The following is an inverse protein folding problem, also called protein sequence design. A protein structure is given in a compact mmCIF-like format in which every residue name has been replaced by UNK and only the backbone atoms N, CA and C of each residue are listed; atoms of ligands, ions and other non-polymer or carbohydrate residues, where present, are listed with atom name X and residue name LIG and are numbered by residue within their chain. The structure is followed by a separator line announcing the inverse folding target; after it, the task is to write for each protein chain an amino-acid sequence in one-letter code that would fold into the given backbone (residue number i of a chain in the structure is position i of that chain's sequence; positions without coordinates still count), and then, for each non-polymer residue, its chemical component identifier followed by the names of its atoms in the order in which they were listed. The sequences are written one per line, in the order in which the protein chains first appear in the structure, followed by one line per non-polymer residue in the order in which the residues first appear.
data_IF_523604224267
#
_entry.id   IF_523604224267
#
_cell.length_a   1.000
_cell.length_b   1.000
_cell.length_c   1.000
_cell.angle_alpha   90.00
_cell.angle_beta   90.00
_cell.angle_gamma   90.00
#
_symmetry.space_group_name_H-M   'P 1'
#
loop_
_entity.id
_entity.type
_entity.pdbx_description
1 polymer ?
#
# COMPACT_ATOMS: atom_id res chain seq x y z
N UNK A 1 -58.85 3.27 -32.05
CA UNK A 1 -57.65 4.81 -32.75
C UNK A 1 -57.51 5.27 -33.29
N UNK A 2 -57.68 6.81 -32.70
CA UNK A 2 -57.45 7.67 -33.97
C UNK A 2 -55.99 8.75 -33.69
N UNK A 3 -55.42 8.58 -34.39
CA UNK A 3 -53.74 8.96 -34.81
C UNK A 3 -53.97 10.31 -34.36
N UNK A 4 -53.76 11.40 -33.67
CA UNK A 4 -53.67 12.72 -34.18
C UNK A 4 -51.77 13.30 -34.01
N UNK A 5 -51.82 13.40 -35.40
CA UNK A 5 -50.15 13.66 -35.73
C UNK A 5 -50.31 15.30 -35.47
N UNK A 6 -49.96 15.65 -34.68
CA UNK A 6 -49.45 17.05 -34.50
C UNK A 6 -48.22 17.51 -34.97
N UNK A 7 -47.92 18.23 -36.26
CA UNK A 7 -46.79 18.77 -37.21
C UNK A 7 -46.52 19.63 -36.91
N UNK A 8 -45.40 19.74 -35.13
CA UNK A 8 -44.42 20.58 -35.37
C UNK A 8 -42.90 20.35 -35.15
N UNK A 9 -42.45 21.15 -36.15
CA UNK A 9 -40.85 20.76 -36.79
C UNK A 9 -39.74 21.54 -35.50
N UNK A 10 -38.64 20.65 -34.76
CA UNK A 10 -38.13 20.78 -33.81
C UNK A 10 -36.86 19.49 -33.85
N UNK A 11 -35.75 19.50 -34.14
CA UNK A 11 -35.10 17.87 -34.21
C UNK A 11 -35.21 17.69 -32.44
N UNK A 12 -35.54 16.74 -32.12
CA UNK A 12 -35.74 15.75 -31.02
C UNK A 12 -35.97 14.11 -31.21
N UNK A 13 -34.79 13.50 -30.66
CA UNK A 13 -34.57 11.97 -30.28
C UNK A 13 -36.22 11.37 -30.25
N UNK A 14 -36.19 10.56 -30.86
CA UNK A 14 -37.52 9.75 -31.71
C UNK A 14 -38.22 9.15 -31.08
N UNK A 15 -38.80 9.71 -29.53
CA UNK A 15 -39.08 9.41 -28.40
C UNK A 15 -40.44 9.47 -28.93
N UNK A 16 -41.08 8.21 -29.23
CA UNK A 16 -42.85 7.99 -29.28
C UNK A 16 -43.55 8.33 -28.14
N UNK A 17 -44.54 9.35 -27.62
CA UNK A 17 -45.03 9.40 -26.89
C UNK A 17 -46.37 9.24 -27.06
N UNK A 18 -46.41 7.70 -26.07
CA UNK A 18 -47.81 7.70 -25.88
C UNK A 18 -48.72 8.22 -25.29
N UNK A 19 -49.89 9.05 -25.27
CA UNK A 19 -50.62 9.07 -23.93
C UNK A 19 -51.53 8.19 -23.51
N UNK A 20 -51.26 7.81 -22.30
CA UNK A 20 -51.88 6.98 -21.87
C UNK A 20 -53.87 6.89 -21.49
N UNK A 21 -54.00 7.86 -21.93
CA UNK A 21 -55.45 8.37 -22.00
C UNK A 21 -56.50 7.40 -23.03
N UNK A 22 -57.49 6.77 -22.77
CA UNK A 22 -57.92 6.27 -23.55
C UNK A 22 -57.77 4.34 -23.07
N UNK A 23 -56.62 4.06 -23.18
CA UNK A 23 -56.35 2.58 -23.07
C UNK A 23 -57.21 1.97 -21.95
N UNK A 24 -57.79 0.81 -22.57
CA UNK A 24 -58.11 -0.22 -22.04
C UNK A 24 -57.54 -1.01 -20.16
N UNK A 25 -57.90 -0.76 -19.51
CA UNK A 25 -56.92 -0.67 -18.02
C UNK A 25 -56.21 -1.65 -17.90
N UNK A 26 -56.25 -3.01 -18.77
CA UNK A 26 -55.68 -4.07 -18.81
C UNK A 26 -54.44 -3.74 -19.10
N UNK A 27 -54.39 -3.54 -20.45
CA UNK A 27 -53.36 -2.62 -21.30
C UNK A 27 -52.13 -1.67 -20.59
N UNK A 28 -52.96 -0.64 -19.89
CA UNK A 28 -52.10 0.25 -18.58
C UNK A 28 -51.55 -0.59 -17.45
N UNK A 29 -52.43 -1.33 -17.07
CA UNK A 29 -51.92 -2.46 -16.11
C UNK A 29 -50.72 -3.50 -16.64
N UNK A 30 -50.17 -3.76 -17.70
CA UNK A 30 -49.50 -4.66 -18.49
C UNK A 30 -48.23 -3.80 -18.53
N UNK A 31 -48.68 -2.88 -19.37
CA UNK A 31 -47.52 -1.62 -19.61
C UNK A 31 -46.75 -1.11 -18.24
N UNK A 32 -47.53 -0.85 -17.38
CA UNK A 32 -47.17 -0.36 -15.92
C UNK A 32 -46.08 -1.51 -15.56
N UNK A 33 -47.28 -3.06 -15.42
CA UNK A 33 -45.78 -4.05 -15.37
C UNK A 33 -44.93 -4.38 -15.63
N UNK A 34 -44.89 -3.82 -17.53
CA UNK A 34 -43.75 -4.09 -18.19
C UNK A 34 -42.55 -3.23 -17.77
N UNK A 35 -42.83 -1.69 -17.72
CA UNK A 35 -42.02 -0.90 -17.12
C UNK A 35 -41.45 -0.77 -15.41
N UNK A 36 -42.27 -1.18 -14.94
CA UNK A 36 -42.19 -1.83 -13.29
C UNK A 36 -40.93 -2.56 -13.44
N UNK A 37 -40.64 -3.94 -14.57
CA UNK A 37 -39.91 -4.79 -14.60
C UNK A 37 -38.45 -4.26 -15.05
N UNK A 38 -38.44 -2.68 -15.49
CA UNK A 38 -37.56 -1.95 -16.32
C UNK A 38 -36.46 -0.88 -15.42
N UNK A 39 -37.43 0.06 -14.34
CA UNK A 39 -37.28 0.77 -14.30
C UNK A 39 -38.49 2.10 -13.34
N UNK A 40 -38.95 1.61 -12.25
CA UNK A 40 -39.37 2.52 -11.12
C UNK A 40 -39.20 4.12 -11.71
N UNK A 41 -37.99 4.47 -11.87
CA UNK A 41 -37.69 5.92 -12.14
C UNK A 41 -38.44 6.42 -13.03
N UNK A 42 -38.33 5.68 -14.25
CA UNK A 42 -38.71 6.10 -15.26
C UNK A 42 -40.48 6.00 -15.29
N UNK A 43 -40.73 5.13 -14.15
CA UNK A 43 -42.64 4.78 -14.07
C UNK A 43 -42.89 6.03 -13.40
N UNK A 44 -41.71 6.75 -12.47
CA UNK A 44 -42.20 7.67 -11.43
C UNK A 44 -42.27 8.78 -12.34
N UNK A 45 -41.40 9.03 -13.68
CA UNK A 45 -41.80 10.27 -14.28
C UNK A 45 -42.95 10.21 -15.46
N UNK A 46 -43.43 8.83 -15.78
CA UNK A 46 -44.31 8.88 -16.92
C UNK A 46 -45.70 9.07 -15.97
N UNK A 47 -45.60 8.68 -14.71
CA UNK A 47 -46.85 8.64 -13.69
C UNK A 47 -47.03 10.00 -13.02
N UNK A 48 -46.10 10.73 -13.02
CA UNK A 48 -46.21 12.20 -12.80
C UNK A 48 -46.93 13.26 -14.12
N UNK A 49 -46.57 12.61 -15.17
CA UNK A 49 -47.62 13.18 -16.39
C UNK A 49 -48.66 12.24 -16.65
N UNK A 50 -49.37 11.66 -16.11
CA UNK A 50 -50.64 11.33 -15.95
C UNK A 50 -51.55 11.44 -14.80
N UNK A 51 -51.23 12.11 -14.17
CA UNK A 51 -51.41 11.56 -12.45
C UNK A 51 -52.91 12.54 -12.08
N UNK A 52 -53.58 12.43 -12.76
CA UNK A 52 -55.21 12.33 -12.54
C UNK A 52 -56.17 11.29 -12.61
N UNK A 53 -55.62 10.56 -13.15
CA UNK A 53 -56.89 9.76 -13.76
C UNK A 53 -56.01 8.37 -13.49
N UNK A 54 -54.98 7.94 -13.07
CA UNK A 54 -54.56 6.78 -12.50
C UNK A 54 -54.05 6.31 -11.50
N UNK A 55 -54.47 7.28 -11.02
CA UNK A 55 -54.18 7.06 -9.03
C UNK A 55 -54.37 5.92 -8.26
N UNK A 56 -55.51 5.01 -8.26
CA UNK A 56 -56.02 4.45 -7.77
C UNK A 56 -55.16 3.14 -8.22
N UNK A 57 -55.74 3.01 -9.60
CA UNK A 57 -55.11 2.06 -10.06
C UNK A 57 -53.16 1.58 -9.99
N UNK A 58 -52.96 2.55 -9.46
CA UNK A 58 -51.29 2.49 -9.42
C UNK A 58 -51.01 2.60 -8.07
N UNK A 59 -51.58 2.83 -6.70
CA UNK A 59 -51.46 2.28 -5.62
C UNK A 59 -52.07 0.76 -5.55
N UNK A 60 -52.67 0.43 -6.06
CA UNK A 60 -53.33 -1.45 -5.94
C UNK A 60 -51.61 -2.04 -6.77
N UNK A 61 -51.46 -1.65 -8.08
CA UNK A 61 -49.79 -2.39 -8.34
C UNK A 61 -48.94 -1.88 -7.58
N UNK A 62 -48.76 -0.77 -6.48
CA UNK A 62 -47.85 -0.60 -6.00
C UNK A 62 -47.60 -1.28 -4.61
N UNK A 63 -48.55 -1.57 -4.02
CA UNK A 63 -49.25 -2.48 -3.29
C UNK A 63 -48.75 -3.93 -3.27
N UNK A 64 -49.50 -4.58 -4.58
CA UNK A 64 -49.18 -5.77 -5.14
C UNK A 64 -47.41 -6.46 -5.13
N UNK A 65 -46.64 -5.28 -5.80
CA UNK A 65 -45.58 -5.38 -5.94
C UNK A 65 -44.74 -5.81 -4.70
N UNK A 66 -45.29 -4.57 -3.64
CA UNK A 66 -44.86 -4.50 -2.26
C UNK A 66 -44.71 -5.72 -1.59
N UNK A 67 -45.68 -6.47 -1.94
CA UNK A 67 -46.35 -7.98 -1.16
C UNK A 67 -45.55 -8.89 -1.47
N UNK A 68 -45.45 -8.73 -3.07
CA UNK A 68 -45.03 -10.34 -3.72
C UNK A 68 -44.21 -10.20 -4.03
N UNK A 69 -43.39 -9.25 -4.89
CA UNK A 69 -42.11 -9.45 -5.48
C UNK A 69 -41.19 -8.71 -4.01
N UNK A 70 -41.25 -7.72 -3.00
CA UNK A 70 -40.31 -7.41 -1.99
C UNK A 70 -40.52 -7.94 -0.26
N UNK A 71 -41.81 -8.91 -0.26
CA UNK A 71 -41.82 -9.52 0.47
C UNK A 71 -42.68 -8.43 1.57
N UNK A 72 -43.25 -7.67 1.62
CA UNK A 72 -43.35 -6.33 2.29
C UNK A 72 -44.79 -6.48 2.95
N UNK A 73 -44.53 -7.30 4.43
CA UNK A 73 -46.12 -7.49 4.74
C UNK A 73 -47.00 -6.38 4.93
N UNK A 74 -46.56 -5.13 5.35
CA UNK A 74 -47.35 -4.20 5.58
C UNK A 74 -47.91 -3.44 5.39
N UNK A 75 -47.69 -3.07 4.29
CA UNK A 75 -48.12 -2.24 2.89
C UNK A 75 -49.25 -1.17 2.62
N UNK A 76 -50.44 -2.17 4.05
CA UNK A 76 -51.43 -1.18 3.44
C UNK A 76 -52.09 0.06 4.02
N UNK A 77 -51.23 0.85 4.74
CA UNK A 77 -51.58 1.81 5.52
C UNK A 77 -51.56 3.42 5.18
N UNK A 78 -50.48 3.84 4.48
CA UNK A 78 -50.13 4.87 4.00
C UNK A 78 -51.06 5.81 2.67
N UNK A 79 -52.02 6.48 2.58
CA UNK A 79 -52.84 7.13 2.00
C UNK A 79 -52.48 8.32 1.16
N UNK A 80 -51.02 9.07 0.77
CA UNK A 80 -50.21 9.88 0.41
C UNK A 80 -49.53 9.44 -0.71
N UNK A 81 -50.17 9.80 -2.00
CA UNK A 81 -49.73 9.52 -3.42
C UNK A 81 -47.73 9.46 -3.65
N UNK A 82 -47.24 10.54 -2.85
CA UNK A 82 -45.92 10.90 -2.53
C UNK A 82 -44.66 9.97 -1.63
N UNK A 83 -46.06 9.37 -0.67
CA UNK A 83 -44.91 8.52 -0.11
C UNK A 83 -44.92 6.81 -0.79
N UNK A 84 -45.22 6.67 -1.37
CA UNK A 84 -45.76 5.43 -1.79
C UNK A 84 -44.42 4.88 -2.56
N UNK A 85 -44.03 5.78 -3.69
CA UNK A 85 -42.76 5.58 -4.65
C UNK A 85 -41.69 5.38 -3.53
N UNK A 86 -41.45 6.77 -2.80
CA UNK A 86 -40.37 6.65 -2.19
C UNK A 86 -40.03 5.24 -0.97
N UNK A 87 -41.17 4.77 -0.27
CA UNK A 87 -41.65 3.06 0.00
C UNK A 87 -40.93 2.24 -0.57
N UNK A 88 -41.88 1.89 -2.13
CA UNK A 88 -40.65 1.09 -2.67
C UNK A 88 -39.62 1.20 -2.97
N UNK A 89 -39.04 2.60 -3.46
CA UNK A 89 -37.66 2.00 -3.83
C UNK A 89 -36.57 2.51 -2.46
N UNK A 90 -37.49 2.44 -1.32
CA UNK A 90 -36.54 1.54 0.18
C UNK A 90 -36.56 0.42 -0.28
N UNK A 91 -37.48 -0.06 -0.11
CA UNK A 91 -37.93 -1.63 -0.55
C UNK A 91 -36.78 -2.18 -1.23
N UNK A 92 -36.71 -1.99 -2.68
CA UNK A 92 -36.03 -2.47 -3.44
C UNK A 92 -34.65 -2.07 -3.16
N UNK A 93 -34.36 -0.99 -2.36
CA UNK A 93 -32.60 -0.94 -1.77
C UNK A 93 -31.94 -1.93 -0.86
N UNK A 94 -33.46 -2.71 0.24
CA UNK A 94 -33.30 -3.20 1.30
C UNK A 94 -33.16 -4.86 0.50
N UNK A 95 -34.40 -5.25 -0.39
CA UNK A 95 -34.15 -6.34 -1.15
C UNK A 95 -33.02 -6.97 -1.74
N UNK A 96 -32.33 -5.70 -2.38
CA UNK A 96 -30.54 -5.97 -2.81
C UNK A 96 -29.41 -5.55 -1.98
N UNK A 97 -30.08 -4.90 -0.98
CA UNK A 97 -28.82 -5.24 0.75
C UNK A 97 -28.94 -7.24 0.88
N UNK A 98 -30.25 -7.16 0.97
CA UNK A 98 -30.39 -8.25 1.63
C UNK A 98 -29.80 -9.43 0.57
N UNK A 99 -30.19 -9.45 -0.73
CA UNK A 99 -29.04 -10.38 -1.81
C UNK A 99 -27.71 -10.33 -1.64
N UNK A 100 -27.33 -9.06 -1.54
CA UNK A 100 -25.59 -8.66 -0.84
C UNK A 100 -25.59 -8.98 0.03
N UNK A 101 -26.30 -9.91 0.98
CA UNK A 101 -25.87 -10.26 2.18
C UNK A 101 -26.28 -11.79 2.58
N UNK A 102 -26.49 -12.23 1.29
CA UNK A 102 -26.87 -14.12 1.01
C UNK A 102 -24.71 -14.52 1.16
N UNK A 103 -25.03 -15.58 1.86
CA UNK A 103 -23.71 -16.70 1.57
C UNK A 103 -22.92 -16.43 0.29
N UNK A 104 -21.77 -16.21 -0.02
CA UNK A 104 -20.65 -16.54 -0.95
C UNK A 104 -21.22 -18.03 -1.71
N UNK A 105 -21.22 -17.77 -3.11
CA UNK A 105 -21.39 -18.63 -3.41
C UNK A 105 -20.19 -19.70 -3.73
N UNK A 106 -20.81 -21.44 -3.99
CA UNK A 106 -19.88 -22.10 -3.98
C UNK A 106 -18.48 -22.07 -4.99
N UNK A 107 -17.39 -22.61 -4.09
CA UNK A 107 -16.13 -22.04 -4.77
C UNK A 107 -15.95 -22.78 -6.30
N UNK A 108 -15.63 -22.24 -7.41
CA UNK A 108 -15.48 -21.86 -9.07
C UNK A 108 -17.32 -21.71 -9.46
N UNK A 109 -18.48 -21.45 -8.53
CA UNK A 109 -19.80 -20.86 -9.14
C UNK A 109 -19.84 -19.19 -8.72
N UNK A 110 -20.70 -18.94 -9.86
CA UNK A 110 -21.28 -17.90 -9.72
C UNK A 110 -20.75 -16.74 -10.42
N UNK A 111 -21.12 -15.23 -9.53
CA UNK A 111 -20.73 -14.06 -9.97
C UNK A 111 -19.54 -13.22 -9.56
N UNK A 112 -18.66 -12.38 -10.15
CA UNK A 112 -17.93 -11.21 -9.04
C UNK A 112 -18.74 -10.52 -8.90
N UNK A 113 -19.08 -9.61 -7.40
CA UNK A 113 -19.45 -8.26 -6.98
C UNK A 113 -18.10 -7.66 -6.42
N UNK A 114 -18.20 -6.89 -6.87
CA UNK A 114 -17.43 -5.46 -5.63
C UNK A 114 -17.42 -5.76 -4.35
N UNK A 115 -16.92 -5.90 -3.28
CA UNK A 115 -16.84 -5.98 -2.08
C UNK A 115 -17.10 -4.20 -1.98
N UNK A 116 -16.17 -3.69 -2.24
CA UNK A 116 -16.12 -1.89 -2.32
C UNK A 116 -17.73 -1.90 -2.44
N UNK A 117 -18.29 -1.92 -4.09
CA UNK A 117 -19.97 -1.32 -4.04
C UNK A 117 -20.82 -1.63 -3.24
N UNK A 118 -20.26 -3.38 -2.83
CA UNK A 118 -21.69 -3.79 -1.52
C UNK A 118 -21.34 -3.25 -0.46
N UNK A 119 -20.04 -2.58 -0.03
CA UNK A 119 -20.31 -1.90 1.36
C UNK A 119 -20.73 -0.68 1.00
N UNK A 120 -20.68 0.03 -0.22
CA UNK A 120 -21.22 1.73 0.12
C UNK A 120 -22.31 1.73 -0.30
N UNK A 121 -23.19 0.46 -0.76
CA UNK A 121 -24.65 0.22 -1.04
C UNK A 121 -25.15 0.37 0.32
N UNK A 122 -24.57 -1.30 1.10
CA UNK A 122 -25.27 -0.98 2.18
C UNK A 122 -25.50 0.00 3.56
N UNK A 123 -23.98 0.95 3.47
CA UNK A 123 -24.02 2.37 3.75
C UNK A 123 -25.05 3.06 3.16
N UNK A 124 -25.28 3.55 2.09
CA UNK A 124 -26.31 4.26 1.37
C UNK A 124 -27.99 3.66 1.50
N UNK A 125 -27.65 2.65 2.10
CA UNK A 125 -29.30 1.75 2.17
C UNK A 125 -29.30 2.75 4.12
N UNK A 126 -28.85 2.19 4.63
CA UNK A 126 -28.38 2.46 5.79
C UNK A 126 -28.68 3.65 6.83
N UNK A 127 -28.08 4.85 5.62
CA UNK A 127 -28.58 6.23 5.54
C UNK A 127 -29.48 6.70 5.31
N UNK A 128 -30.35 6.10 4.13
CA UNK A 128 -31.48 6.51 3.08
C UNK A 128 -32.54 5.47 4.43
N UNK A 129 -32.38 4.71 5.52
CA UNK A 129 -33.15 4.26 6.87
C UNK A 129 -33.20 5.36 7.93
N UNK A 130 -31.97 6.15 7.89
CA UNK A 130 -31.77 6.99 9.19
C UNK A 130 -32.76 8.23 8.94
N UNK A 131 -32.11 8.68 7.75
CA UNK A 131 -33.64 9.93 7.05
C UNK A 131 -35.07 9.35 7.18
N UNK A 132 -35.99 8.39 7.04
CA UNK A 132 -37.32 7.98 6.94
C UNK A 132 -37.36 8.51 8.08
N UNK A 133 -36.76 7.73 9.48
CA UNK A 133 -37.05 7.58 10.59
C UNK A 133 -37.14 9.08 11.38
N UNK A 134 -36.51 9.96 10.86
CA UNK A 134 -35.93 11.42 10.93
C UNK A 134 -37.58 11.75 10.27
N UNK A 135 -37.95 11.66 9.36
CA UNK A 135 -38.84 12.52 8.66
C UNK A 135 -40.33 11.98 9.37
N UNK A 136 -40.50 10.72 10.32
CA UNK A 136 -41.97 10.09 10.08
C UNK A 136 -42.21 10.55 11.85
N UNK A 137 -41.12 10.53 12.82
CA UNK A 137 -40.63 10.84 14.33
C UNK A 137 -40.80 12.27 14.28
N UNK A 138 -42.14 12.59 14.30
CA UNK A 138 -42.43 14.28 14.76
C UNK A 138 -41.77 14.61 15.68
N UNK A 139 -40.94 14.16 16.50
CA UNK A 139 -39.99 14.36 18.29
C UNK A 139 -39.23 15.07 17.88
N UNK A 140 -38.62 16.46 18.20
CA UNK A 140 -37.86 17.24 18.90
C UNK A 140 -36.37 15.87 19.06
N UNK A 141 -35.83 16.02 18.07
CA UNK A 141 -34.24 15.69 18.08
C UNK A 141 -33.12 16.60 18.57
N UNK A 142 -32.51 16.20 19.42
CA UNK A 142 -31.89 17.00 20.00
C UNK A 142 -30.27 17.54 19.26
N UNK A 143 -29.81 18.22 19.22
CA UNK A 143 -28.97 18.86 18.21
C UNK A 143 -27.51 17.77 18.04
N UNK A 144 -27.32 17.10 18.49
CA UNK A 144 -26.43 15.56 18.58
C UNK A 144 -26.95 14.64 17.52
N UNK A 145 -27.57 14.61 17.25
CA UNK A 145 -28.44 13.93 15.99
C UNK A 145 -28.20 14.69 14.63
N UNK A 146 -28.58 15.92 14.52
CA UNK A 146 -27.72 16.59 13.50
C UNK A 146 -26.83 16.61 13.07
N UNK A 147 -25.47 16.42 14.20
CA UNK A 147 -24.13 16.20 13.62
C UNK A 147 -23.92 15.03 12.88
N UNK A 148 -24.81 13.68 13.42
CA UNK A 148 -24.41 12.59 12.81
C UNK A 148 -24.99 12.66 11.37
N UNK A 149 -25.96 13.41 10.91
CA UNK A 149 -26.43 13.20 9.53
C UNK A 149 -25.41 14.03 9.12
N UNK A 150 -24.89 15.40 9.38
CA UNK A 150 -24.08 15.91 8.72
C UNK A 150 -22.63 14.98 8.03
N UNK A 151 -22.23 13.81 9.18
CA UNK A 151 -21.01 13.15 8.67
C UNK A 151 -21.73 12.16 7.60
N UNK A 152 -23.06 11.84 7.53
CA UNK A 152 -23.61 10.86 6.49
C UNK A 152 -23.54 11.44 5.15
N UNK A 153 -23.29 12.89 4.81
CA UNK A 153 -23.63 13.59 3.62
C UNK A 153 -22.74 12.88 2.25
N UNK A 154 -21.41 12.44 2.59
CA UNK A 154 -20.60 11.50 1.73
C UNK A 154 -21.02 10.30 1.19
N UNK A 155 -22.36 9.38 1.72
CA UNK A 155 -22.83 8.52 0.98
C UNK A 155 -23.68 8.95 -0.25
N UNK A 156 -22.77 8.88 -1.03
CA UNK A 156 -23.22 9.08 -2.43
C UNK A 156 -23.90 7.63 -2.65
N UNK A 157 -24.71 7.76 -3.81
CA UNK A 157 -25.76 6.76 -4.53
C UNK A 157 -24.80 5.94 -5.00
N UNK A 158 -24.86 4.50 -5.05
CA UNK A 158 -24.64 3.71 -5.59
C UNK A 158 -24.27 3.39 -6.58
N UNK A 159 -22.79 3.65 -7.35
CA UNK A 159 -22.42 3.39 -8.87
C UNK A 159 -23.39 2.36 -9.81
N UNK A 160 -24.18 3.03 -11.04
CA UNK A 160 -24.95 2.14 -11.89
C UNK A 160 -24.39 0.63 -12.08
N UNK A 161 -22.91 0.38 -12.78
CA UNK A 161 -22.16 -0.29 -12.60
C UNK A 161 -21.41 -1.47 -11.02
N UNK A 162 -21.92 -2.40 -10.90
CA UNK A 162 -21.63 -3.25 -9.71
C UNK A 162 -20.14 -2.91 -10.03
N UNK A 163 -19.61 -3.62 -10.93
CA UNK A 163 -17.89 -4.09 -11.14
C UNK A 163 -17.07 -3.23 -11.58
N UNK A 164 -17.37 -1.60 -12.10
CA UNK A 164 -16.47 -0.94 -12.16
C UNK A 164 -15.56 -0.66 -12.26
N UNK A 165 -15.07 -1.08 -10.62
CA UNK A 165 -13.75 -1.15 -9.88
C UNK A 165 -13.30 -2.63 -10.37
N UNK A 166 -13.97 -3.67 -10.74
CA UNK A 166 -13.17 -5.18 -11.09
C UNK A 166 -12.95 -5.30 -12.32
N UNK A 167 -13.08 -4.19 -13.52
CA UNK A 167 -13.41 -4.19 -14.93
C UNK A 167 -12.10 -3.74 -15.28
N UNK A 168 -10.92 -4.24 -15.73
CA UNK A 168 -10.12 -2.82 -16.25
C UNK A 168 -10.57 -2.41 -17.94
N UNK A 169 -9.84 -1.36 -18.37
CA UNK A 169 -9.89 -1.05 -19.78
C UNK A 169 -10.06 -1.93 -20.72
N UNK A 170 -9.83 -3.21 -20.80
CA UNK A 170 -10.37 -3.81 -21.93
C UNK A 170 -11.61 -5.18 -21.24
N UNK A 171 -12.30 -4.41 -20.74
CA UNK A 171 -13.95 -4.68 -20.09
C UNK A 171 -13.59 -6.12 -19.63
N UNK A 172 -12.90 -6.89 -19.16
CA UNK A 172 -12.34 -8.40 -18.43
C UNK A 172 -12.30 -7.89 -17.37
N UNK A 173 -12.50 -9.33 -16.30
CA UNK A 173 -12.35 -9.16 -14.86
C UNK A 173 -10.58 -8.83 -15.07
N UNK A 174 -10.59 -7.35 -14.30
CA UNK A 174 -8.68 -7.43 -13.72
C UNK A 174 -7.77 -8.33 -13.38
N UNK A 175 -6.67 -8.82 -13.27
CA UNK A 175 -5.78 -9.44 -12.53
C UNK A 175 -6.12 -9.67 -11.15
N UNK A 176 -5.73 -10.47 -9.92
CA UNK A 176 -6.10 -9.80 -8.90
C UNK A 176 -4.83 -9.41 -8.03
N UNK A 177 -5.33 -8.31 -7.48
CA UNK A 177 -3.84 -6.88 -6.75
C UNK A 177 -3.43 -5.95 -7.87
N UNK A 178 -4.20 -6.22 -8.59
CA UNK A 178 -3.89 -4.86 -9.76
C UNK A 178 -5.02 -3.97 -9.54
N UNK A 179 -5.95 -3.54 -9.20
CA UNK A 179 -7.12 -3.51 -8.72
C UNK A 179 -7.09 -3.35 -7.03
N UNK A 180 -7.80 -1.60 -6.53
CA UNK A 180 -7.91 -1.50 -5.17
C UNK A 180 -9.16 -2.40 -4.71
N UNK A 181 -10.23 -2.56 -6.04
CA UNK A 181 -11.22 -3.53 -5.46
C UNK A 181 -10.83 -5.05 -5.16
N UNK A 182 -11.58 -5.23 -3.39
CA UNK A 182 -11.89 -6.52 -3.17
C UNK A 182 -13.28 -7.25 -3.82
N UNK A 183 -13.10 -8.29 -4.44
CA UNK A 183 -14.17 -9.76 -4.90
C UNK A 183 -14.86 -9.67 -4.03
N UNK A 184 -15.82 -10.07 -4.26
CA UNK A 184 -16.64 -11.48 -3.48
C UNK A 184 -17.58 -12.36 -4.36
N UNK A 185 -18.33 -13.30 -4.15
CA UNK A 185 -18.91 -14.38 -5.49
C UNK A 185 -20.48 -14.27 -5.17
N UNK A 186 -21.17 -14.32 -5.86
CA UNK A 186 -22.44 -14.23 -5.49
C UNK A 186 -23.34 -15.37 -6.31
N UNK A 187 -24.22 -16.13 -5.75
CA UNK A 187 -25.12 -16.84 -6.52
C UNK A 187 -25.60 -16.63 -8.11
N UNK A 188 -25.98 -17.51 -9.15
CA UNK A 188 -26.71 -16.92 -10.13
C UNK A 188 -27.72 -16.73 -10.09
N UNK A 189 -28.82 -17.02 -9.08
CA UNK A 189 -30.58 -16.51 -8.72
C UNK A 189 -30.11 -14.81 -8.05
N UNK A 190 -29.17 -14.88 -6.91
CA UNK A 190 -28.83 -13.50 -6.61
C UNK A 190 -28.46 -12.91 -7.94
N UNK A 191 -27.69 -12.76 -8.36
CA UNK A 191 -26.67 -11.74 -9.51
C UNK A 191 -27.90 -11.44 -10.56
N UNK A 192 -28.84 -12.86 -10.96
CA UNK A 192 -30.09 -12.41 -11.76
C UNK A 192 -31.17 -11.33 -11.21
N UNK A 193 -31.60 -11.64 -9.97
CA UNK A 193 -32.41 -10.39 -9.25
C UNK A 193 -31.07 -9.06 -9.15
N UNK A 194 -30.46 -8.99 -9.16
CA UNK A 194 -29.58 -7.52 -8.66
C UNK A 194 -29.56 -6.90 -10.27
N UNK A 195 -29.25 -7.60 -11.28
CA UNK A 195 -29.41 -7.15 -12.59
C UNK A 195 -30.46 -6.82 -12.88
N UNK A 196 -31.84 -7.00 -12.62
CA UNK A 196 -33.08 -6.63 -12.85
C UNK A 196 -33.29 -4.71 -12.21
N UNK A 197 -32.66 -4.46 -11.05
CA UNK A 197 -32.25 -3.37 -10.81
C UNK A 197 -31.23 -2.48 -10.90
N UNK A 198 -29.87 -2.96 -11.48
CA UNK A 198 -28.52 -2.53 -11.89
C UNK A 198 -27.96 -3.29 -12.96
N UNK A 199 -28.77 -2.33 -14.52
CA UNK A 199 -29.21 -3.40 -15.83
C UNK A 199 -27.80 -2.90 -16.76
N UNK A 200 -27.41 -2.21 -16.15
CA UNK A 200 -25.54 -1.33 -16.76
C UNK A 200 -24.57 -2.84 -15.79
N UNK A 201 -24.55 -3.52 -15.05
CA UNK A 201 -23.90 -4.42 -14.20
C UNK A 201 -23.44 -5.48 -15.08
N UNK A 202 -21.81 -5.75 -14.74
CA UNK A 202 -21.47 -6.34 -16.15
C UNK A 202 -21.49 -7.75 -15.53
N UNK A 203 -21.58 -9.17 -16.55
CA UNK A 203 -21.56 -10.11 -16.02
C UNK A 203 -19.89 -10.75 -16.26
N UNK A 204 -19.44 -10.94 -14.37
CA UNK A 204 -18.08 -11.38 -14.63
C UNK A 204 -18.24 -12.65 -13.76
N UNK A 205 -18.21 -14.02 -14.74
CA UNK A 205 -18.46 -14.75 -13.94
C UNK A 205 -17.28 -15.38 -13.48
N UNK A 206 -17.52 -16.55 -12.43
CA UNK A 206 -16.16 -17.15 -11.85
C UNK A 206 -15.48 -17.85 -12.71
N UNK A 207 -16.20 -18.53 -13.88
CA UNK A 207 -15.52 -19.08 -14.84
C UNK A 207 -14.70 -18.45 -15.81
N UNK A 208 -14.77 -17.09 -16.22
CA UNK A 208 -14.49 -16.42 -17.27
C UNK A 208 -13.06 -16.15 -17.01
N UNK A 209 -12.44 -15.74 -15.95
CA UNK A 209 -10.57 -15.82 -15.56
C UNK A 209 -10.30 -14.92 -15.37
N UNK A 210 -9.71 -14.54 -15.22
CA UNK A 210 -8.87 -12.89 -15.44
C UNK A 210 -8.35 -12.62 -16.70
N UNK A 211 -8.50 -10.89 -16.79
CA UNK A 211 -8.55 -10.26 -18.56
C UNK A 211 -6.49 -10.92 -18.92
N UNK A 212 -6.61 -11.80 -19.98
CA UNK A 212 -5.76 -12.16 -20.47
C UNK A 212 -4.84 -11.36 -20.84
N UNK A 213 -4.86 -10.51 -21.05
CA UNK A 213 -3.84 -9.01 -21.83
C UNK A 213 -3.12 -8.31 -20.55
N UNK A 214 -4.29 -7.71 -19.11
CA UNK A 214 -3.50 -7.43 -18.22
C UNK A 214 -2.07 -8.55 -17.41
N UNK A 215 -2.95 -9.69 -17.82
CA UNK A 215 -1.90 -10.90 -17.29
C UNK A 215 -1.12 -10.90 -18.02
N UNK A 216 -0.56 -10.93 -19.15
CA UNK A 216 0.33 -10.61 -20.07
C UNK A 216 1.23 -9.66 -20.07
N UNK A 217 0.65 -8.34 -20.09
CA UNK A 217 1.41 -7.00 -19.14
C UNK A 217 1.83 -7.22 -17.74
N UNK A 218 1.35 -7.87 -17.25
CA UNK A 218 1.92 -8.01 -15.72
C UNK A 218 3.37 -8.66 -16.13
N UNK A 219 2.73 -9.96 -16.10
CA UNK A 219 4.18 -11.00 -16.52
C UNK A 219 5.05 -10.64 -17.17
N UNK A 220 4.90 -9.86 -18.67
CA UNK A 220 5.84 -9.34 -19.71
C UNK A 220 7.00 -7.72 -18.47
N UNK A 221 5.68 -7.20 -17.75
CA UNK A 221 6.62 -6.17 -16.85
C UNK A 221 7.30 -6.62 -15.37
N UNK A 222 6.61 -7.96 -15.22
CA UNK A 222 7.72 -8.88 -14.20
C UNK A 222 8.99 -9.36 -14.58
N UNK A 223 8.91 -9.98 -15.81
CA UNK A 223 10.27 -10.58 -16.54
C UNK A 223 11.00 -9.15 -16.73
N UNK A 224 10.54 -8.27 -17.57
CA UNK A 224 11.92 -6.50 -17.87
C UNK A 224 11.74 -6.60 -16.55
N UNK A 225 11.41 -6.71 -15.29
CA UNK A 225 11.71 -5.93 -14.22
C UNK A 225 12.83 -6.83 -13.56
N UNK A 226 12.61 -8.39 -13.77
CA UNK A 226 13.67 -9.25 -13.34
C UNK A 226 15.01 -9.27 -14.39
N UNK A 227 14.85 -8.91 -15.44
CA UNK A 227 15.76 -8.92 -16.25
C UNK A 227 16.44 -7.40 -15.89
N UNK A 228 16.16 -6.54 -15.54
CA UNK A 228 16.79 -5.20 -15.36
C UNK A 228 17.35 -5.60 -14.10
N UNK A 229 17.11 -6.18 -13.31
CA UNK A 229 17.46 -6.40 -11.89
C UNK A 229 18.71 -7.22 -11.89
N UNK A 230 18.90 -8.38 -13.09
CA UNK A 230 19.91 -9.48 -12.82
C UNK A 230 21.00 -8.55 -13.93
N UNK A 231 20.40 -7.51 -14.83
CA UNK A 231 21.49 -7.01 -15.55
C UNK A 231 22.55 -5.77 -14.52
N UNK A 232 21.51 -4.70 -13.44
CA UNK A 232 21.83 -4.27 -12.83
C UNK A 232 22.72 -4.93 -11.72
N UNK A 233 22.29 -6.09 -11.36
CA UNK A 233 23.23 -7.11 -10.73
C UNK A 233 24.53 -7.87 -11.38
N UNK A 234 24.58 -7.96 -12.81
CA UNK A 234 25.88 -8.08 -13.42
C UNK A 234 26.99 -7.39 -13.72
N UNK A 235 26.20 -5.72 -13.77
CA UNK A 235 26.68 -4.13 -13.70
C UNK A 235 28.05 -4.25 -12.39
N UNK A 236 27.33 -4.41 -11.18
CA UNK A 236 27.33 -3.83 -9.88
C UNK A 236 28.54 -5.20 -9.47
N UNK A 237 28.58 -6.52 -9.77
CA UNK A 237 29.58 -7.54 -10.24
C UNK A 237 30.99 -7.30 -10.44
N UNK A 238 30.71 -6.64 -11.71
CA UNK A 238 31.69 -6.45 -12.30
C UNK A 238 32.88 -5.20 -12.45
N UNK A 239 31.75 -4.47 -11.56
CA UNK A 239 32.20 -3.11 -10.89
C UNK A 239 32.90 -3.58 -10.01
N UNK A 240 32.68 -4.79 -8.45
CA UNK A 240 33.27 -4.40 -7.74
C UNK A 240 34.59 -5.53 -8.38
N UNK A 241 34.15 -6.09 -9.13
CA UNK A 241 35.50 -7.56 -9.87
C UNK A 241 36.97 -6.43 -10.62
N UNK A 242 36.27 -5.68 -10.67
CA UNK A 242 37.60 -4.53 -11.41
C UNK A 242 38.36 -3.55 -10.69
N UNK A 243 37.84 -3.50 -9.46
CA UNK A 243 38.61 -2.99 -8.14
C UNK A 243 38.96 -3.97 -6.64
N UNK A 244 40.05 -4.60 -6.75
CA UNK A 244 40.46 -5.82 -6.04
C UNK A 244 40.04 -5.29 -4.33
N UNK A 245 40.56 -4.49 -4.45
CA UNK A 245 40.44 -3.39 -2.47
C UNK A 245 38.84 -3.38 -2.55
N UNK A 246 37.95 -3.02 -3.30
CA UNK A 246 36.42 -3.10 -3.08
C UNK A 246 36.19 -4.88 -3.07
N UNK A 247 36.41 -5.82 -3.85
CA UNK A 247 36.22 -6.88 -3.75
C UNK A 247 36.43 -7.51 -2.40
N UNK A 248 37.67 -7.51 -2.23
CA UNK A 248 38.41 -8.09 -0.58
C UNK A 248 37.31 -7.25 0.28
N UNK A 249 37.21 -6.00 0.28
CA UNK A 249 36.59 -5.31 1.41
C UNK A 249 35.23 -6.05 1.45
N UNK A 250 34.52 -6.46 0.73
CA UNK A 250 32.86 -6.68 0.58
C UNK A 250 32.94 -8.30 1.12
N UNK A 251 34.27 -9.14 1.02
CA UNK A 251 33.58 -10.68 1.47
C UNK A 251 34.47 -10.65 2.73
N UNK A 252 34.98 -9.50 3.46
CA UNK A 252 35.64 -9.47 4.68
C UNK A 252 34.82 -9.37 5.64
N UNK A 253 34.96 -10.56 6.43
CA UNK A 253 34.10 -10.58 8.13
C UNK A 253 34.35 -10.49 8.72
N UNK A 254 35.81 -10.19 9.18
CA UNK A 254 36.39 -9.92 10.39
C UNK A 254 36.78 -8.39 10.61
N UNK A 255 36.44 -7.63 9.97
CA UNK A 255 36.10 -6.07 10.57
C UNK A 255 37.83 -5.81 9.58
N UNK A 256 38.77 -6.06 9.28
CA UNK A 256 40.12 -5.75 8.98
C UNK A 256 40.72 -6.80 7.98
N UNK A 257 41.89 -5.95 7.18
CA UNK A 257 42.48 -6.23 5.89
C UNK A 257 43.28 -7.52 6.85
N UNK A 258 42.98 -8.91 6.35
CA UNK A 258 43.87 -9.61 6.77
C UNK A 258 45.10 -9.53 6.36
N UNK A 259 45.51 -9.24 4.87
CA UNK A 259 46.79 -9.19 4.29
C UNK A 259 47.94 -7.64 5.25
N UNK A 260 47.19 -7.36 6.08
CA UNK A 260 47.82 -6.20 6.83
C UNK A 260 47.95 -6.97 8.49
N UNK A 261 47.64 -8.00 8.72
CA UNK A 261 48.29 -8.27 10.09
C UNK A 261 49.05 -9.23 10.24
N UNK A 262 50.16 -8.56 11.10
CA UNK A 262 51.34 -8.84 11.68
C UNK A 262 50.83 -10.44 12.64
N UNK A 263 51.99 -11.59 12.21
CA UNK A 263 51.83 -13.18 13.04
C UNK A 263 51.73 -12.99 14.20
N UNK A 264 50.77 -13.38 15.12
CA UNK A 264 51.24 -13.61 16.51
C UNK A 264 53.02 -13.31 17.16
N UNK A 265 53.37 -14.41 16.75
CA UNK A 265 55.03 -14.76 16.86
C UNK A 265 55.89 -13.92 16.72
N UNK A 266 55.72 -12.75 15.61
CA UNK A 266 56.27 -11.71 15.06
C UNK A 266 55.95 -10.71 16.12
N UNK A 267 54.45 -10.52 16.47
CA UNK A 267 54.31 -9.30 17.68
C UNK A 267 54.95 -9.95 18.90
N UNK A 268 55.09 -10.77 19.30
CA UNK A 268 56.03 -11.23 20.56
C UNK A 268 57.06 -11.12 20.70
N UNK A 269 57.60 -11.76 19.22
CA UNK A 269 59.35 -10.87 18.94
C UNK A 269 59.34 -9.86 19.18
N UNK A 270 58.81 -8.92 18.59
CA UNK A 270 58.86 -7.33 18.48
C UNK A 270 58.46 -6.63 19.87
N UNK A 271 57.88 -7.41 20.89
CA UNK A 271 57.64 -6.86 22.34
C UNK A 271 58.68 -7.41 22.99
N UNK A 272 59.56 -8.50 22.69
CA UNK A 272 60.66 -9.02 23.53
C UNK A 272 62.00 -7.72 23.05
N UNK A 273 62.23 -7.65 22.17
CA UNK A 273 63.24 -7.12 21.03
C UNK A 273 63.32 -5.79 21.59
N UNK A 274 62.08 -5.06 21.88
CA UNK A 274 62.02 -3.48 22.19
C UNK A 274 61.46 -3.25 23.39
N UNK A 275 61.44 -4.54 24.26
CA UNK A 275 61.29 -4.38 26.06
C UNK A 275 60.07 -3.75 26.54
N UNK A 276 58.79 -4.02 25.60
CA UNK A 276 58.23 -3.39 25.30
C UNK A 276 56.72 -3.73 26.77
N UNK A 277 56.27 -2.92 27.72
CA UNK A 277 55.41 -3.74 28.51
C UNK A 277 54.14 -4.13 27.80
N UNK A 278 53.39 -3.48 26.59
CA UNK A 278 52.73 -4.37 25.66
C UNK A 278 52.81 -4.88 24.43
N UNK A 279 51.81 -5.77 23.68
CA UNK A 279 52.04 -6.48 22.80
C UNK A 279 51.73 -5.23 21.82
N UNK A 280 52.58 -4.82 20.78
CA UNK A 280 52.58 -3.87 19.39
C UNK A 280 51.26 -4.25 18.80
N UNK A 281 50.36 -3.32 18.01
CA UNK A 281 49.27 -3.43 17.09
C UNK A 281 48.85 -4.49 16.35
N UNK A 282 48.12 -4.84 16.14
CA UNK A 282 48.05 -6.03 15.38
C UNK A 282 47.95 -6.05 14.19
N UNK A 283 48.46 -4.52 13.84
CA UNK A 283 48.30 -4.24 12.03
C UNK A 283 49.74 -3.73 11.78
N UNK A 284 50.28 -4.02 10.50
CA UNK A 284 51.80 -3.78 9.96
C UNK A 284 52.20 -2.07 10.15
N UNK A 285 52.94 -1.81 9.76
CA UNK A 285 52.98 -0.27 9.73
C UNK A 285 52.71 0.42 8.70
N UNK A 286 51.96 1.73 8.80
CA UNK A 286 51.21 2.30 7.27
C UNK A 286 49.74 3.20 8.06
N UNK A 287 49.32 3.54 7.27
CA UNK A 287 47.77 4.28 7.04
C UNK A 287 46.62 3.70 6.92
N UNK A 288 45.77 4.25 7.55
CA UNK A 288 44.14 2.86 8.29
C UNK A 288 43.36 3.96 8.44
N UNK A 289 42.01 3.78 7.57
CA UNK A 289 40.56 4.36 8.57
C UNK A 289 40.44 3.75 9.04
N UNK A 290 39.04 4.53 9.70
CA UNK A 290 37.82 3.51 10.08
C UNK A 290 36.69 4.40 9.93
N UNK A 291 35.66 2.71 9.42
CA UNK A 291 34.86 2.94 8.38
C UNK A 291 33.24 2.51 9.60
N UNK A 292 32.83 3.55 9.36
CA UNK A 292 31.59 2.76 10.29
C UNK A 292 30.89 1.38 9.94
N UNK A 293 30.69 0.58 10.73
CA UNK A 293 30.44 -1.05 9.87
C UNK A 293 29.04 -1.04 9.44
N UNK A 294 27.63 0.07 10.10
CA UNK A 294 26.14 0.33 9.43
C UNK A 294 26.45 0.63 8.25
N UNK A 295 27.59 1.67 8.26
CA UNK A 295 27.35 1.75 6.70
C UNK A 295 28.17 1.09 5.82
N UNK A 296 29.16 -0.23 5.96
CA UNK A 296 30.19 -1.16 5.48
C UNK A 296 28.85 -2.27 4.90
N UNK A 297 27.75 -2.27 5.65
CA UNK A 297 26.95 -3.51 6.08
C UNK A 297 25.93 -3.28 4.74
N UNK A 298 25.37 -1.75 4.89
CA UNK A 298 24.28 -1.41 3.76
C UNK A 298 24.61 -1.13 2.70
N UNK A 299 26.25 -0.66 2.36
CA UNK A 299 26.91 -1.03 1.13
C UNK A 299 27.09 -2.43 0.33
N UNK A 300 27.62 -3.54 1.37
CA UNK A 300 27.89 -4.63 1.12
C UNK A 300 26.39 -5.39 0.61
N UNK A 301 25.15 -5.14 1.13
CA UNK A 301 24.00 -6.06 1.03
C UNK A 301 23.22 -5.01 -0.63
N UNK A 302 24.00 -3.47 -0.79
CA UNK A 302 23.67 -3.24 -1.99
C UNK A 302 24.40 -3.58 -2.82
N UNK A 303 25.44 -3.98 -2.83
CA UNK A 303 26.06 -4.79 -3.67
C UNK A 303 25.71 -6.04 -4.00
N UNK A 304 25.29 -7.19 -3.33
CA UNK A 304 24.65 -8.00 -3.48
C UNK A 304 22.95 -8.67 -4.34
N UNK A 305 22.49 -7.28 -3.83
CA UNK A 305 21.00 -7.40 -4.00
C UNK A 305 21.01 -6.43 -5.19
N UNK A 306 20.17 -6.97 -6.17
CA UNK A 306 19.64 -5.55 -6.85
C UNK A 306 18.34 -4.65 -6.23
N UNK A 307 17.96 -5.14 -5.62
CA UNK A 307 16.78 -4.44 -5.10
C UNK A 307 16.85 -3.93 -3.83
N UNK A 308 18.29 -3.33 -3.43
CA UNK A 308 18.57 -2.79 -2.47
C UNK A 308 19.16 -1.27 -2.60
N UNK A 309 18.78 -0.06 -1.86
CA UNK A 309 18.94 1.20 -2.22
C UNK A 309 20.29 1.31 -2.05
N UNK A 310 20.84 2.47 -2.86
CA UNK A 310 22.37 2.48 -2.52
C UNK A 310 22.55 3.11 -1.30
N UNK A 311 23.73 2.45 -0.76
CA UNK A 311 23.95 3.17 0.39
C UNK A 311 23.99 4.82 0.61
N UNK A 312 24.05 5.96 1.37
CA UNK A 312 23.97 7.10 1.82
C UNK A 312 25.40 7.20 1.84
N UNK A 313 25.82 8.39 1.06
CA UNK A 313 26.83 9.06 1.22
C UNK A 313 27.96 8.59 2.52
N UNK A 314 29.25 8.05 1.99
CA UNK A 314 29.81 7.54 3.92
C UNK A 314 29.83 8.90 4.48
N UNK A 315 29.40 8.36 5.86
CA UNK A 315 29.93 9.86 6.97
C UNK A 315 30.29 8.80 8.00
N UNK A 316 31.65 9.60 8.33
CA UNK A 316 32.37 9.28 9.39
C UNK A 316 32.00 9.92 10.52
N UNK A 317 31.40 11.04 10.57
CA UNK A 317 30.88 12.29 11.56
C UNK A 317 30.89 11.53 12.99
N UNK A 318 30.09 10.53 12.77
CA UNK A 318 29.64 9.82 13.54
C UNK A 318 30.54 9.64 14.36
N UNK A 319 31.92 9.49 14.14
CA UNK A 319 33.00 9.26 15.28
C UNK A 319 33.10 10.40 15.93
N UNK A 320 32.95 11.83 15.89
CA UNK A 320 33.21 13.06 16.46
C UNK A 320 32.37 13.12 17.57
N UNK A 321 32.93 13.72 18.43
CA UNK A 321 32.19 14.53 19.96
C UNK A 321 31.01 15.16 19.32
N UNK A 322 29.77 14.96 19.05
CA UNK A 322 28.83 16.49 18.87
C UNK A 322 29.17 17.52 19.56
N UNK A 323 29.81 17.62 21.44
CA UNK A 323 29.93 19.10 21.70
C UNK A 323 31.35 19.53 21.63
N UNK A 324 32.02 18.79 20.98
CA UNK A 324 33.70 19.59 20.93
C UNK A 324 34.33 19.13 19.51
N UNK A 325 33.42 18.59 18.47
CA UNK A 325 34.15 18.22 17.35
C UNK A 325 35.62 17.80 17.42
N UNK A 326 35.77 16.46 18.73
CA UNK A 326 37.31 15.91 19.12
C UNK A 326 36.48 14.33 18.61
N UNK A 327 37.56 13.61 18.15
CA UNK A 327 37.86 12.27 17.59
C UNK A 327 37.23 11.07 19.14
N UNK A 328 35.70 10.60 18.95
CA UNK A 328 35.74 9.36 19.84
C UNK A 328 35.43 8.45 19.31
N UNK A 329 37.27 7.50 19.51
CA UNK A 329 37.75 6.30 18.98
C UNK A 329 36.82 5.27 20.09
N UNK A 330 36.29 4.37 18.95
CA UNK A 330 35.17 3.05 19.42
C UNK A 330 36.30 2.37 20.58
N UNK A 331 35.77 2.04 21.85
CA UNK A 331 36.30 1.47 22.71
C UNK A 331 36.98 -0.30 22.46
N UNK A 332 36.11 -1.19 21.39
CA UNK A 332 36.50 -2.12 20.34
C UNK A 332 37.87 -2.04 19.51
N UNK A 333 37.78 -1.07 19.13
CA UNK A 333 38.97 -0.42 18.10
C UNK A 333 40.03 -0.18 18.80
N UNK A 334 40.21 0.67 19.48
CA UNK A 334 41.21 0.64 20.55
C UNK A 334 41.73 -0.10 21.90
N UNK A 335 40.79 -1.18 21.76
CA UNK A 335 41.56 -2.22 22.77
C UNK A 335 41.87 -3.13 22.00
N UNK A 336 41.42 -3.21 20.92
CA UNK A 336 42.14 -4.10 19.21
C UNK A 336 43.49 -3.72 19.02
N UNK A 337 43.75 -2.80 18.62
CA UNK A 337 44.72 -1.84 18.16
C UNK A 337 46.06 -2.24 19.58
N UNK A 338 45.37 -1.72 20.71
CA UNK A 338 46.41 -1.81 21.72
C UNK A 338 46.98 -3.28 22.23
N UNK A 339 46.19 -4.47 21.66
CA UNK A 339 46.34 -6.06 21.46
C UNK A 339 45.55 -6.39 22.91
N UNK A 340 44.63 -5.91 23.75
CA UNK A 340 44.00 -6.12 24.62
C UNK A 340 43.13 -7.12 24.33
N UNK A 341 42.47 -6.96 22.55
CA UNK A 341 42.15 -7.76 22.20
C UNK A 341 42.04 -8.44 21.10
N UNK A 342 42.06 -10.10 21.05
CA UNK A 342 42.44 -10.77 19.92
C UNK A 342 41.61 -10.34 18.84
N UNK A 343 40.10 -9.88 18.59
CA UNK A 343 39.36 -9.56 17.14
C UNK A 343 38.81 -8.68 17.51
N UNK A 344 38.95 -7.45 16.49
CA UNK A 344 38.16 -6.63 16.53
C UNK A 344 36.37 -6.37 16.18
N UNK A 345 36.48 -7.68 15.89
CA UNK A 345 34.43 -7.40 15.81
C UNK A 345 33.94 -8.78 16.24
N UNK A 346 34.97 -9.48 17.55
CA UNK A 346 34.41 -10.58 18.12
C UNK A 346 34.20 -10.39 19.33
N UNK A 347 32.34 -10.96 19.82
CA UNK A 347 31.80 -10.35 21.53
C UNK A 347 31.87 -9.48 21.67
N UNK A 348 31.27 -8.61 20.84
CA UNK A 348 31.11 -6.81 21.03
C UNK A 348 29.79 -6.59 21.86
N UNK A 349 30.34 -5.53 23.12
CA UNK A 349 28.70 -5.35 23.96
C UNK A 349 28.53 -4.29 23.21
N UNK A 350 26.97 -4.83 22.62
CA UNK A 350 26.27 -3.45 21.75
C UNK A 350 25.72 -2.31 22.53
N UNK A 351 26.49 -2.55 24.13
CA UNK A 351 25.83 -0.95 25.21
C UNK A 351 26.70 -0.48 25.17
N UNK A 352 28.15 -1.09 25.14
CA UNK A 352 29.40 -0.39 25.65
C UNK A 352 30.59 -0.10 24.45
N UNK A 353 30.12 -0.66 23.24
CA UNK A 353 31.19 -0.47 21.98
C UNK A 353 31.14 0.85 21.28
N UNK A 354 29.86 1.63 21.56
CA UNK A 354 29.50 2.57 20.99
C UNK A 354 29.52 2.54 19.55
N UNK A 355 29.84 3.24 18.52
CA UNK A 355 30.26 3.05 17.41
C UNK A 355 30.90 1.79 16.68
N UNK A 356 30.24 0.71 15.93
CA UNK A 356 30.38 -0.26 15.63
C UNK A 356 31.58 -0.02 14.34
N UNK A 357 33.25 0.16 14.59
CA UNK A 357 33.89 0.39 13.49
C UNK A 357 34.63 -1.10 12.79
N UNK A 358 35.61 -0.77 11.35
CA UNK A 358 35.75 -1.60 10.55
C UNK A 358 37.22 -0.52 10.61
N UNK A 359 38.16 -1.51 10.38
CA UNK A 359 39.56 -0.92 9.97
C UNK A 359 39.57 -1.21 8.00
N UNK A 360 39.84 -0.14 7.31
CA UNK A 360 40.25 0.03 5.79
C UNK A 360 41.22 0.33 5.62
N UNK A 361 41.65 0.38 4.42
CA UNK A 361 43.41 0.30 3.97
C UNK A 361 43.09 1.75 3.16
N UNK A 362 44.17 2.66 2.90
CA UNK A 362 44.02 3.60 2.41
C UNK A 362 43.31 3.25 0.42
N UNK A 363 43.58 2.42 -0.07
CA UNK A 363 43.78 1.72 -1.58
C UNK A 363 41.87 1.09 -0.92
N UNK A 364 41.88 0.45 -0.27
CA UNK A 364 40.20 0.21 0.29
C UNK A 364 38.99 1.89 0.43
N UNK A 365 40.08 2.59 0.57
CA UNK A 365 39.10 3.97 1.31
C UNK A 365 39.03 4.65 -0.27
N UNK A 366 40.01 4.66 -1.07
CA UNK A 366 40.27 6.05 -2.03
C UNK A 366 39.63 4.93 -3.16
N UNK A 367 39.37 3.84 -3.08
CA UNK A 367 38.31 3.53 -4.06
C UNK A 367 36.92 3.35 -3.41
N UNK A 368 36.37 3.31 -2.58
CA UNK A 368 35.14 3.51 -1.86
C UNK A 368 34.84 5.26 -2.20
N UNK A 369 35.87 5.80 -1.86
CA UNK A 369 35.35 7.60 -2.16
C UNK A 369 35.39 7.83 -3.45
N UNK A 370 36.10 7.45 -4.30
CA UNK A 370 36.16 7.93 -6.09
C UNK A 370 34.88 7.00 -6.50
N UNK A 371 34.55 6.05 -6.06
CA UNK A 371 32.82 5.26 -6.53
C UNK A 371 31.66 5.50 -6.30
N UNK A 372 31.47 5.98 -4.68
CA UNK A 372 30.47 6.14 -3.72
C UNK A 372 30.07 7.82 -3.44
N UNK A 373 31.24 8.37 -4.01
CA UNK A 373 31.11 9.97 -3.47
C UNK A 373 32.62 10.15 -2.48
N UNK A 374 32.83 11.34 -2.86
CA UNK A 374 33.60 11.96 -1.45
C UNK A 374 33.37 12.05 -0.55
N UNK A 375 33.77 11.44 0.56
CA UNK A 375 33.46 11.55 2.16
C UNK A 375 34.01 13.15 2.88
N UNK A 376 33.21 13.64 2.86
CA UNK A 376 33.43 15.06 3.51
C UNK A 376 34.32 15.11 4.66
N UNK A 377 34.16 13.63 5.59
CA UNK A 377 35.15 13.83 6.93
C UNK A 377 35.64 12.22 6.88
N UNK A 378 36.82 12.31 6.86
CA UNK A 378 37.26 10.63 7.21
C UNK A 378 38.12 10.50 8.54
N UNK A 379 37.72 9.53 9.42
CA UNK A 379 38.81 8.93 10.82
C UNK A 379 39.93 8.35 10.01
N UNK A 380 41.16 8.89 10.41
CA UNK A 380 42.59 8.29 9.90
C UNK A 380 43.25 7.89 10.79
N UNK A 381 44.44 6.67 11.17
CA UNK A 381 44.94 7.22 12.17
C UNK A 381 46.38 5.76 11.46
N UNK A 382 47.32 6.13 11.83
CA UNK A 382 48.93 5.78 11.51
C UNK A 382 49.92 4.62 12.82
N UNK A 383 50.28 3.41 12.36
CA UNK A 383 50.98 2.53 13.01
C UNK A 383 52.30 2.74 12.06
N UNK A 384 53.10 3.60 13.42
CA UNK A 384 54.26 3.88 13.18
C UNK A 384 54.90 2.87 12.65
N UNK A 385 56.33 3.14 12.18
CA UNK A 385 57.45 2.19 11.66
C UNK A 385 58.03 1.06 12.49
N UNK A 386 58.39 1.78 13.87
CA UNK A 386 58.96 0.86 15.01
C UNK A 386 57.62 0.04 15.69
N UNK A 387 56.24 -0.13 15.22
CA UNK A 387 55.24 -0.77 15.09
C UNK A 387 54.85 -0.16 16.83
N UNK A 388 55.38 0.78 17.61
CA UNK A 388 54.61 0.86 18.57
C UNK A 388 53.61 1.97 19.43
N UNK A 389 53.45 2.64 18.24
CA UNK A 389 52.86 3.64 18.68
C UNK A 389 51.41 3.64 17.45
N UNK A 390 50.31 3.90 17.61
CA UNK A 390 49.04 4.28 16.95
C UNK A 390 48.62 6.03 16.79
N UNK A 391 48.86 6.70 16.06
CA UNK A 391 49.01 7.89 15.95
C UNK A 391 47.51 8.26 15.27
N UNK A 392 46.58 9.02 15.79
CA UNK A 392 45.27 9.41 15.00
C UNK A 392 45.79 10.63 14.31
N UNK A 393 45.13 11.06 13.70
CA UNK A 393 44.87 12.35 12.64
C UNK A 393 44.10 13.33 12.81
N UNK A 394 43.84 12.87 14.33
CA UNK A 394 42.32 13.93 14.80
C UNK A 394 42.90 13.71 16.64
N UNK A 395 42.75 14.75 17.16
CA UNK A 395 42.58 14.92 18.67
C UNK A 395 41.97 13.94 19.38
N UNK A 396 41.63 13.39 20.27
CA UNK A 396 41.08 12.41 20.65
C UNK A 396 40.40 13.54 22.06
N UNK A 397 38.51 13.48 22.02
CA UNK A 397 38.26 13.58 23.43
C UNK A 397 38.14 13.35 24.43
N UNK A 398 38.76 13.49 25.39
CA UNK A 398 39.01 12.78 26.59
C UNK A 398 37.81 12.95 27.65
N UNK A 399 36.91 14.01 27.05
CA UNK A 399 35.67 14.61 28.23
C UNK A 399 34.58 13.84 28.03
N UNK A 400 34.21 12.89 26.59
CA UNK A 400 33.16 12.27 26.58
C UNK A 400 33.46 10.81 26.81
N UNK A 401 32.82 10.33 26.99
CA UNK A 401 32.64 8.63 26.99
C UNK A 401 32.20 8.39 25.71
N UNK A 402 32.65 7.48 24.72
CA UNK A 402 32.30 6.69 23.62
C UNK A 402 31.21 6.09 23.49
N UNK A 403 30.65 4.93 24.88
CA UNK A 403 30.04 5.05 25.18
C UNK A 403 28.38 5.36 25.05
N UNK A 404 28.49 6.53 25.45
CA UNK A 404 27.51 7.22 25.28
C UNK A 404 26.83 7.92 24.21
N UNK A 405 26.89 7.89 23.32
CA UNK A 405 26.81 8.80 22.08
C UNK A 405 26.12 7.79 21.49
N UNK A 406 26.29 6.45 21.11
CA UNK A 406 25.76 5.80 20.75
C UNK A 406 24.16 5.13 20.77
N UNK A 407 23.74 5.85 22.22
CA UNK A 407 22.56 5.64 22.31
C UNK A 407 21.64 6.44 21.83
N UNK A 408 21.98 7.46 21.52
CA UNK A 408 21.14 8.31 21.74
C UNK A 408 20.52 8.94 19.98
N UNK A 409 21.45 7.73 19.10
CA UNK A 409 21.31 7.92 17.92
C UNK A 409 20.20 6.63 16.82
N UNK A 410 20.26 5.42 17.91
CA UNK A 410 20.01 4.14 17.79
C UNK A 410 18.07 4.46 18.22
N UNK A 411 18.26 5.22 19.55
CA UNK A 411 16.52 5.37 19.19
C UNK A 411 15.86 6.63 18.25
N UNK A 412 16.94 7.42 17.91
CA UNK A 412 15.94 8.28 16.23
C UNK A 412 15.99 7.46 15.25
N UNK A 413 16.44 6.79 14.49
CA UNK A 413 16.32 6.21 13.47
C UNK A 413 14.77 5.55 13.33
N UNK A 414 14.13 6.43 12.67
CA UNK A 414 12.54 5.68 12.97
C UNK A 414 12.60 4.23 12.71
N UNK A 415 12.10 2.60 13.30
CA UNK A 415 12.57 1.68 12.92
C UNK A 415 11.14 1.71 11.04
N UNK A 416 11.47 1.58 10.45
CA UNK A 416 10.44 1.47 9.52
C UNK A 416 9.27 1.00 9.09
N UNK A 417 8.39 1.87 9.33
CA UNK A 417 7.53 1.52 8.90
C UNK A 417 6.98 0.39 7.56
N UNK A 418 7.31 -0.70 7.80
CA UNK A 418 6.60 -1.88 6.51
C UNK A 418 5.90 -1.56 6.06
N UNK A 419 5.66 -0.90 4.92
CA UNK A 419 5.33 -0.11 3.37
C UNK A 419 4.33 -1.66 2.95
#
# INVERSE_FOLDING_TARGET
MSKRCSSDSGGHDGRLFFTLEGLPAEVIRRSLTYALSYDLRALTCTCKAVADTLVSESSAVVTHLLKHAYSVKDAAASSGNGADFDSLRFAELKHVATLLAAPEAAPGRGYYVSKQWANNFRRFVESQARLRKASTGGGSSSGKQLRRLRSDSGTMPPCPDVNADLTCSHGALSPAGATRGRRRTLDGRSWRAIKVFYPAARDLRVRDGECARCGAERAAAAEAAQAAAAQEKERRSGDLAAVPALSQLCCRRGGVPTSHLVCGDMRLAIRLAHNLDALPPPLAPGLYHLVPRCWLSSWRTYVRDPGAPQPRPLDASLLLCDAHGLLLVPPHAEQWLRGDREKLLGALDTERSGYVCEVVTVDEWDALSERYGPCDFSVRFSIAPDGDAVAWSLPRCSRCDPCYVAQTYTTRVPRKLSF
#
